data_IF_454796727219
#
_entry.id   IF_454796727219
#
_cell.length_a   1.000
_cell.length_b   1.000
_cell.length_c   1.000
_cell.angle_alpha   90.00
_cell.angle_beta   90.00
_cell.angle_gamma   90.00
#
_symmetry.space_group_name_H-M   'P 1'
#
loop_
_entity.id
_entity.type
_entity.pdbx_description
1 polymer ?
#
# COMPACT_ATOMS: atom_id res chain seq x y z
N UNK A 1 19.69 -0.91 -18.82
CA UNK A 1 20.27 -0.28 -17.74
C UNK A 1 20.84 -1.00 -16.76
N UNK A 2 20.18 -1.68 -16.00
CA UNK A 2 20.37 -2.53 -14.52
C UNK A 2 22.34 -3.11 -14.62
N UNK A 3 22.24 -3.86 -15.65
CA UNK A 3 23.67 -4.88 -15.64
C UNK A 3 24.95 -3.74 -16.14
N UNK A 4 24.70 -2.48 -16.58
CA UNK A 4 25.42 -1.45 -16.81
C UNK A 4 26.13 -0.47 -15.63
N UNK A 5 24.93 -0.77 -14.56
CA UNK A 5 24.98 0.07 -13.80
C UNK A 5 26.20 -0.84 -12.59
N UNK A 6 25.68 -1.95 -12.44
CA UNK A 6 26.43 -2.85 -11.98
C UNK A 6 28.20 -3.10 -12.07
N UNK A 7 28.02 -3.15 -13.69
CA UNK A 7 28.99 -3.26 -14.48
C UNK A 7 30.38 -1.86 -14.30
N UNK A 8 29.70 -0.85 -14.20
CA UNK A 8 30.50 0.71 -13.69
C UNK A 8 30.51 0.56 -12.00
N UNK A 9 29.71 0.09 -11.51
CA UNK A 9 29.60 -0.25 -9.67
C UNK A 9 31.43 -1.15 -9.42
N UNK A 10 31.16 -2.29 -9.95
CA UNK A 10 32.43 -3.50 -10.08
C UNK A 10 33.84 -3.01 -10.35
N UNK A 11 33.63 -2.06 -11.83
CA UNK A 11 34.67 -1.18 -12.45
C UNK A 11 34.99 -0.26 -11.47
N UNK A 12 34.49 0.35 -10.40
CA UNK A 12 35.02 1.26 -9.76
C UNK A 12 35.46 1.19 -7.92
N UNK A 13 34.71 -0.53 -7.49
CA UNK A 13 34.91 -0.36 -6.15
C UNK A 13 34.45 -1.66 -5.53
N UNK A 14 34.53 -2.90 -6.99
CA UNK A 14 34.40 -3.98 -7.11
C UNK A 14 33.20 -4.83 -6.48
N UNK A 15 33.24 -6.23 -6.15
CA UNK A 15 31.87 -6.87 -5.62
C UNK A 15 30.97 -5.94 -4.53
N UNK A 16 31.71 -5.64 -3.68
CA UNK A 16 31.51 -4.70 -2.41
C UNK A 16 30.27 -3.91 -3.03
N UNK A 17 30.41 -2.91 -4.05
CA UNK A 17 29.97 -1.78 -4.30
C UNK A 17 28.52 -2.82 -5.27
N UNK A 18 28.70 -4.49 -5.86
CA UNK A 18 27.40 -4.68 -6.69
C UNK A 18 26.72 -4.98 -5.16
N UNK A 19 27.19 -5.99 -4.54
CA UNK A 19 26.52 -6.34 -3.33
C UNK A 19 25.87 -5.33 -2.52
N UNK A 20 26.15 -3.76 -2.29
CA UNK A 20 25.65 -3.07 -1.76
C UNK A 20 24.58 -2.57 -2.33
N UNK A 21 24.78 -2.38 -3.93
CA UNK A 21 23.69 -1.92 -5.06
C UNK A 21 22.46 -3.09 -4.70
N UNK A 22 22.87 -4.15 -4.90
CA UNK A 22 21.75 -5.35 -4.99
C UNK A 22 21.38 -5.44 -3.52
N UNK A 23 21.61 -5.43 -2.51
CA UNK A 23 21.01 -5.36 -0.96
C UNK A 23 20.31 -3.78 -0.83
N UNK A 24 21.03 -3.00 -1.20
CA UNK A 24 19.66 -1.50 -1.14
C UNK A 24 18.47 -1.68 -2.43
N UNK A 25 18.55 -2.05 -3.13
CA UNK A 25 17.51 -2.21 -4.47
C UNK A 25 16.56 -3.40 -3.94
N UNK A 26 17.05 -4.61 -3.41
CA UNK A 26 16.32 -5.64 -3.03
C UNK A 26 15.55 -5.33 -1.49
N UNK A 27 15.94 -4.74 -0.38
CA UNK A 27 15.48 -3.73 0.67
C UNK A 27 14.66 -2.85 0.65
N UNK A 28 14.56 -1.79 -0.74
CA UNK A 28 14.07 -0.93 -1.44
C UNK A 28 12.64 -1.41 -1.95
N UNK A 29 12.69 -2.80 -2.81
CA UNK A 29 11.49 -3.14 -3.30
C UNK A 29 10.46 -4.24 -2.15
N UNK A 30 11.40 -4.41 -0.95
CA UNK A 30 10.99 -5.43 -0.07
C UNK A 30 10.03 -4.33 0.70
N UNK A 31 10.17 -2.61 1.15
CA UNK A 31 9.50 -1.80 1.51
C UNK A 31 8.24 -1.43 0.53
N UNK A 32 8.83 -1.03 -0.86
CA UNK A 32 7.79 -0.89 -1.38
C UNK A 32 6.53 -1.95 -1.65
N UNK A 33 6.83 -3.58 -1.19
CA UNK A 33 5.69 -4.47 -1.55
C UNK A 33 4.97 -4.43 -0.26
N UNK A 34 5.65 -3.88 1.01
CA UNK A 34 5.18 -4.09 2.25
C UNK A 34 3.83 -2.87 2.19
N UNK A 35 4.62 -1.96 1.96
CA UNK A 35 3.60 -0.96 1.33
C UNK A 35 2.41 -0.80 0.75
N UNK A 36 2.47 -1.31 -0.58
CA UNK A 36 1.84 -1.93 -1.35
C UNK A 36 0.50 -2.76 -0.81
N UNK A 37 1.21 -4.17 -0.49
CA UNK A 37 0.24 -4.63 0.75
C UNK A 37 -0.38 -3.91 1.87
N UNK A 38 -0.10 -3.24 2.35
CA UNK A 38 -0.58 -3.12 3.46
C UNK A 38 -2.03 -1.50 3.05
N UNK A 39 -1.64 -0.98 1.93
CA UNK A 39 -2.15 0.07 1.41
C UNK A 39 -2.88 -0.52 0.63
N UNK A 40 -3.44 -1.31 0.44
CA UNK A 40 -4.13 -2.38 -0.77
C UNK A 40 -4.89 -3.60 0.04
N UNK A 41 -4.80 -3.64 1.26
CA UNK A 41 -4.56 -5.02 1.97
C UNK A 41 -6.51 -5.17 2.31
N UNK A 42 -6.93 -6.12 1.68
CA UNK A 42 -8.10 -6.57 1.57
C UNK A 42 -9.39 -5.79 1.02
N UNK A 43 -9.38 -4.80 0.21
CA UNK A 43 -10.30 -4.01 -0.43
C UNK A 43 -10.14 -4.76 -1.86
N UNK A 44 -11.66 -4.24 -2.67
CA UNK A 44 -11.85 -4.52 -3.94
C UNK A 44 -12.40 -3.11 -5.14
N UNK A 45 -12.14 -3.59 -6.00
CA UNK A 45 -12.77 -2.48 -6.94
C UNK A 45 -12.87 -3.44 -8.39
N UNK A 46 -14.66 -2.96 -9.15
CA UNK A 46 -14.73 -3.73 -9.98
C UNK A 46 -13.97 -3.28 -11.19
N UNK A 47 -13.00 -3.97 -11.92
CA UNK A 47 -11.98 -3.49 -12.64
C UNK A 47 -12.49 -2.41 -13.88
N UNK A 48 -13.66 -2.29 -14.44
CA UNK A 48 -14.22 -0.94 -14.95
C UNK A 48 -14.43 -0.07 -14.26
N UNK A 49 -14.71 0.48 -13.53
CA UNK A 49 -15.02 1.40 -12.43
C UNK A 49 -13.54 2.36 -12.00
N UNK A 50 -13.59 3.40 -12.24
CA UNK A 50 -12.61 4.39 -11.58
C UNK A 50 -12.03 3.93 -10.23
N UNK A 51 -10.74 4.35 -9.79
CA UNK A 51 -10.40 4.16 -8.96
C UNK A 51 -10.78 5.01 -7.63
N UNK A 52 -11.34 5.38 -6.56
CA UNK A 52 -12.35 5.83 -5.48
C UNK A 52 -11.44 6.10 -4.11
N UNK A 53 -11.35 7.11 -3.53
CA UNK A 53 -10.82 7.16 -2.18
C UNK A 53 -11.16 6.20 -1.44
N UNK A 54 -12.10 5.05 -1.70
CA UNK A 54 -12.66 4.31 -0.68
C UNK A 54 -11.87 3.05 -0.95
N UNK A 55 -10.93 2.92 -2.36
CA UNK A 55 -10.45 1.62 -2.64
C UNK A 55 -9.05 1.27 -2.32
N UNK A 56 -8.66 2.07 -0.92
CA UNK A 56 -7.48 2.17 -0.90
C UNK A 56 -7.33 2.46 0.73
N UNK A 57 -6.41 1.90 1.80
CA UNK A 57 -6.66 2.37 3.03
C UNK A 57 -5.62 3.90 2.83
N UNK A 58 -5.68 4.85 3.90
CA UNK A 58 -5.03 5.95 4.01
C UNK A 58 -4.52 6.62 5.59
N UNK A 59 -3.94 7.27 5.62
CA UNK A 59 -3.74 7.77 6.71
C UNK A 59 -3.22 9.39 6.87
N UNK A 60 -3.81 10.03 7.69
CA UNK A 60 -3.78 11.79 7.65
C UNK A 60 -2.78 11.84 9.08
N UNK A 61 -2.11 11.18 9.83
CA UNK A 61 -1.49 11.30 10.92
C UNK A 61 -0.20 12.65 10.39
N UNK A 62 -0.32 13.68 11.03
CA UNK A 62 0.90 14.78 10.70
C UNK A 62 2.54 14.94 10.28
N UNK A 63 2.55 13.31 11.60
CA UNK A 63 4.02 13.49 11.83
C UNK A 63 4.46 12.46 10.65
N UNK A 64 3.38 11.34 10.35
CA UNK A 64 3.41 10.44 9.12
C UNK A 64 3.74 11.50 7.56
N UNK A 65 3.00 12.12 7.80
CA UNK A 65 1.97 13.01 6.19
C UNK A 65 3.86 13.82 5.83
N UNK A 66 4.14 14.51 7.00
CA UNK A 66 5.75 15.25 7.44
C UNK A 66 6.91 14.06 6.90
N UNK A 67 7.01 13.00 7.97
CA UNK A 67 8.25 12.65 7.45
C UNK A 67 8.19 12.11 6.35
N UNK A 68 7.28 11.47 5.54
CA UNK A 68 7.15 11.29 4.09
C UNK A 68 6.11 11.70 2.99
N UNK A 69 6.20 12.87 3.23
CA UNK A 69 6.08 13.72 2.39
C UNK A 69 4.66 13.85 1.58
N UNK A 70 3.57 13.21 2.50
CA UNK A 70 2.02 12.91 2.44
C UNK A 70 1.79 11.64 1.41
N UNK A 71 2.90 10.94 1.24
CA UNK A 71 2.75 9.76 0.75
C UNK A 71 1.69 8.71 1.53
N UNK A 72 0.98 8.94 2.48
CA UNK A 72 -0.18 8.49 3.52
C UNK A 72 -1.10 8.86 3.06
N UNK A 73 -1.27 9.70 2.29
CA UNK A 73 -2.49 10.56 1.19
C UNK A 73 -2.59 9.79 0.54
N UNK A 74 -2.49 8.56 0.40
CA UNK A 74 -2.68 7.16 -0.74
C UNK A 74 -4.26 7.51 -1.32
N UNK A 75 -4.67 7.55 -0.60
CA UNK A 75 -6.78 7.45 -1.63
C UNK A 75 -6.21 8.58 -2.31
N UNK A 76 -6.09 10.12 -2.05
CA UNK A 76 -6.03 11.00 -3.12
C UNK A 76 -5.07 10.73 -4.30
N UNK A 77 -4.24 10.13 -4.08
CA UNK A 77 -2.97 9.84 -5.35
C UNK A 77 -3.66 8.65 -5.69
N UNK A 78 -4.13 8.04 -5.21
CA UNK A 78 -4.81 6.98 -6.44
C UNK A 78 -6.11 7.07 -7.05
N UNK A 79 -7.01 8.04 -6.84
CA UNK A 79 -8.36 8.70 -7.09
C UNK A 79 -7.48 9.80 -8.36
N UNK A 80 -6.57 10.06 -7.91
CA UNK A 80 -6.05 11.65 -8.86
C UNK A 80 -4.97 11.22 -8.98
N UNK A 81 -4.63 10.52 -9.70
CA UNK A 81 -2.66 10.50 -9.57
C UNK A 81 -1.89 11.30 -10.33
N UNK A 82 -2.27 12.26 -11.08
CA UNK A 82 -1.67 13.46 -11.68
C UNK A 82 -1.22 14.70 -10.75
N UNK A 83 -1.77 14.76 -9.14
CA UNK A 83 -1.91 15.82 -8.27
C UNK A 83 -0.45 14.95 -7.87
N UNK A 84 0.39 16.52 -7.97
CA UNK A 84 2.13 16.47 -6.98
C UNK A 84 1.75 15.57 -5.56
N UNK A 85 2.69 15.33 -4.69
CA UNK A 85 3.06 15.03 -3.66
C UNK A 85 2.38 16.47 -2.50
N UNK A 86 2.98 17.67 -2.92
CA UNK A 86 2.44 18.44 -2.19
C UNK A 86 1.48 18.89 -1.98
N UNK A 87 0.49 18.85 -3.31
CA UNK A 87 -0.77 19.51 -3.14
C UNK A 87 -1.82 17.95 -3.03
N UNK A 88 -1.51 16.91 -2.80
CA UNK A 88 -1.78 15.76 -2.02
C UNK A 88 -3.10 16.44 -0.31
N UNK A 89 -4.34 15.79 -0.25
CA UNK A 89 -5.47 16.54 0.60
C UNK A 89 -5.64 15.42 0.91
N UNK A 90 -6.01 15.69 2.37
CA UNK A 90 -6.92 14.53 3.33
C UNK A 90 -8.06 14.33 2.88
N UNK A 91 -7.87 12.94 2.56
CA UNK A 91 -9.64 12.14 2.00
C UNK A 91 -10.50 12.06 3.49
N UNK A 92 -11.48 12.65 3.84
CA UNK A 92 -12.40 11.78 4.99
C UNK A 92 -12.89 10.77 5.15
N UNK A 93 -13.66 10.90 3.82
CA UNK A 93 -14.50 9.64 2.84
C UNK A 93 -13.46 8.65 3.02
N UNK A 94 -11.98 8.69 3.04
CA UNK A 94 -11.15 6.91 2.93
C UNK A 94 -10.94 6.27 3.88
N UNK A 95 -10.65 4.84 3.76
CA UNK A 95 -10.87 4.28 5.13
C UNK A 95 -9.58 4.34 5.69
N UNK A 96 -9.13 4.66 6.59
CA UNK A 96 -8.16 4.64 7.17
C UNK A 96 -7.67 3.64 7.96
N UNK A 97 -6.19 3.95 8.46
CA UNK A 97 -5.22 2.58 8.38
C UNK A 97 -5.42 2.63 10.12
N UNK A 98 -4.56 1.31 10.86
CA UNK A 98 -4.83 1.45 12.45
C UNK A 98 -4.09 2.22 13.13
N UNK A 99 -3.31 3.09 12.06
CA UNK A 99 -2.63 3.85 13.05
C UNK A 99 -1.54 5.02 11.67
N UNK A 100 -0.74 5.26 12.52
CA UNK A 100 0.02 6.54 11.64
C UNK A 100 0.88 4.92 10.59
N UNK A 101 1.53 6.23 9.58
CA UNK A 101 2.29 4.63 8.11
C UNK A 101 3.19 3.71 8.61
N UNK A 102 4.17 4.60 9.90
CA UNK A 102 5.24 4.10 9.94
C UNK A 102 4.92 2.74 10.98
N UNK A 103 3.98 3.13 12.24
CA UNK A 103 3.66 1.81 13.27
C UNK A 103 2.79 1.44 12.18
N UNK A 104 1.83 1.10 11.16
CA UNK A 104 1.12 0.62 10.50
C UNK A 104 1.94 -0.71 9.62
N UNK A 105 3.43 -0.25 8.94
CA UNK A 105 4.58 -0.65 8.64
C UNK A 105 4.59 -1.67 9.37
N UNK A 106 5.16 -1.49 10.61
CA UNK A 106 6.23 -2.49 11.41
C UNK A 106 5.01 -3.50 12.00
N UNK A 107 3.22 -3.34 11.51
CA UNK A 107 2.58 -3.87 12.51
C UNK A 107 2.33 -5.05 11.02
N UNK A 108 2.12 -4.70 10.02
CA UNK A 108 2.01 -5.47 8.98
C UNK A 108 3.58 -6.56 9.22
N UNK A 109 3.87 -6.58 9.85
CA UNK A 109 5.31 -7.85 9.82
C UNK A 109 5.36 -8.33 10.95
N UNK A 110 3.81 -8.56 11.53
CA UNK A 110 3.64 -9.03 12.61
C UNK A 110 2.53 -10.33 12.17
N UNK A 111 2.30 -10.96 11.25
CA UNK A 111 1.30 -11.49 10.80
C UNK A 111 -0.10 -11.73 11.38
N UNK A 112 -0.29 -12.37 12.76
CA UNK A 112 -1.48 -12.79 13.66
C UNK A 112 -1.88 -11.38 14.04
N UNK A 113 -1.17 -10.20 14.71
CA UNK A 113 -1.33 -8.92 14.86
C UNK A 113 -1.88 -8.50 13.76
N UNK A 114 -1.40 -7.74 12.85
CA UNK A 114 -2.01 -7.35 11.67
C UNK A 114 -3.55 -7.69 11.37
N UNK A 115 -3.42 -9.43 11.05
CA UNK A 115 -4.98 -10.12 10.88
C UNK A 115 -5.43 -9.40 11.82
N UNK A 116 -5.99 -10.04 12.97
CA UNK A 116 -6.63 -9.26 14.29
C UNK A 116 -6.94 -7.89 14.58
N UNK A 117 -5.92 -6.95 13.92
CA UNK A 117 -6.38 -5.27 14.06
C UNK A 117 -7.55 -5.00 12.73
N UNK A 118 -7.16 -5.25 11.16
CA UNK A 118 -7.63 -5.11 10.49
C UNK A 118 -9.03 -5.77 10.29
N UNK A 119 -8.94 -6.95 10.50
CA UNK A 119 -10.35 -7.71 10.65
C UNK A 119 -11.29 -6.16 10.50
N UNK A 120 -11.67 -6.16 11.84
CA UNK A 120 -12.80 -5.25 11.85
C UNK A 120 -12.90 -4.15 11.05
N UNK A 121 -11.68 -3.61 10.59
CA UNK A 121 -11.65 -2.41 9.51
C UNK A 121 -12.46 -2.75 8.22
N UNK A 122 -11.62 -3.79 7.76
CA UNK A 122 -12.40 -4.67 6.87
C UNK A 122 -13.70 -4.63 6.48
N UNK A 123 -14.15 -5.63 8.01
CA UNK A 123 -15.65 -5.58 8.08
C UNK A 123 -16.79 -4.37 8.33
N UNK A 124 -15.84 -3.34 8.45
CA UNK A 124 -16.36 -1.82 8.73
C UNK A 124 -16.61 -1.26 7.12
N UNK A 125 -15.29 -1.25 6.17
CA UNK A 125 -15.38 -1.39 4.76
C UNK A 125 -16.61 -1.77 4.00
N UNK A 126 -16.81 -3.40 4.07
CA UNK A 126 -18.07 -3.75 3.77
C UNK A 126 -19.48 -3.54 3.83
N UNK A 127 -19.42 -3.04 4.97
CA UNK A 127 -20.72 -2.08 5.60
C UNK A 127 -21.29 -0.91 5.08
N UNK A 128 -20.07 0.08 4.95
CA UNK A 128 -20.19 1.60 4.73
C UNK A 128 -19.63 1.68 3.66
N UNK A 129 -18.47 1.21 2.74
CA UNK A 129 -17.79 1.58 1.47
C UNK A 129 -18.22 0.54 0.51
N UNK A 130 -18.36 -0.24 0.59
CA UNK A 130 -18.37 -1.58 -0.26
C UNK A 130 -20.05 -1.30 -1.43
N UNK A 131 -19.65 -1.13 -2.89
CA UNK A 131 -20.85 -1.05 -3.39
C UNK A 131 -21.30 -2.93 -3.56
N UNK A 132 -23.19 -2.93 -4.25
CA UNK A 132 -23.61 -4.68 -4.12
C UNK A 132 -22.47 -5.35 -4.75
N UNK A 133 -22.04 -5.03 -6.41
CA UNK A 133 -20.88 -5.35 -7.15
C UNK A 133 -19.98 -5.64 -6.47
N UNK A 134 -19.28 -5.02 -5.49
CA UNK A 134 -18.16 -5.28 -4.95
C UNK A 134 -18.52 -6.05 -3.79
N UNK A 135 -19.26 -5.88 -2.87
CA UNK A 135 -20.02 -7.23 -2.20
C UNK A 135 -19.89 -8.41 -2.95
N UNK A 136 -20.56 -8.59 -3.98
CA UNK A 136 -20.45 -9.77 -4.91
C UNK A 136 -19.27 -10.24 -5.62
N UNK A 137 -18.23 -9.38 -5.89
CA UNK A 137 -16.58 -9.76 -5.85
C UNK A 137 -16.65 -10.60 -4.71
N UNK A 138 -16.69 -10.08 -3.80
CA UNK A 138 -16.39 -10.92 -2.28
C UNK A 138 -16.67 -11.92 -1.76
N UNK A 139 -17.73 -11.83 -2.11
CA UNK A 139 -18.59 -13.59 -1.74
C UNK A 139 -18.34 -14.46 -2.37
N UNK A 140 -17.65 -14.33 -4.22
CA UNK A 140 -17.05 -15.54 -4.73
C UNK A 140 -15.62 -15.86 -4.41
N UNK A 141 -15.12 -15.14 -3.58
CA UNK A 141 -13.81 -15.42 -3.25
C UNK A 141 -13.80 -16.80 -1.81
N UNK A 142 -13.02 -17.44 -2.40
CA UNK A 142 -12.84 -18.47 -1.81
C UNK A 142 -12.90 -18.22 -0.38
N UNK A 143 -11.80 -17.80 -0.31
CA UNK A 143 -11.24 -17.62 1.47
C UNK A 143 -11.07 -16.10 2.17
N UNK A 144 -13.06 -15.82 2.61
CA UNK A 144 -13.11 -14.39 2.85
C UNK A 144 -12.24 -13.95 3.98
N UNK A 145 -12.25 -14.60 4.85
CA UNK A 145 -11.16 -14.62 6.12
C UNK A 145 -9.98 -14.28 5.74
N UNK A 146 -9.20 -14.73 4.73
CA UNK A 146 -7.64 -14.46 4.35
C UNK A 146 -7.88 -13.69 3.28
N UNK A 147 -8.04 -12.30 3.18
CA UNK A 147 -8.01 -11.38 2.18
C UNK A 147 -6.65 -11.09 1.84
N UNK A 148 -5.76 -12.61 1.08
CA UNK A 148 -4.54 -11.95 0.37
C UNK A 148 -4.92 -11.00 -0.57
N UNK A 149 -4.15 -10.18 -1.00
CA UNK A 149 -4.61 -9.31 -1.95
C UNK A 149 -4.44 -9.93 -3.15
N UNK A 150 -5.57 -10.34 -3.68
CA UNK A 150 -5.69 -10.63 -5.33
C UNK A 150 -5.23 -8.87 -5.80
N UNK A 151 -3.85 -8.87 -6.36
CA UNK A 151 -3.38 -7.68 -6.92
C UNK A 151 -4.45 -6.91 -7.33
N UNK A 152 -4.17 -5.96 -6.60
CA UNK A 152 -5.54 -4.17 -6.95
C UNK A 152 -4.28 -4.31 -8.22
N UNK A 153 -4.95 -4.47 -9.87
CA UNK A 153 -4.73 -3.77 -10.22
C UNK A 153 -4.86 -2.12 -10.29
N UNK A 154 -3.69 -1.74 -10.03
CA UNK A 154 -3.31 -0.18 -10.14
C UNK A 154 -2.83 -0.63 -11.90
#
# INVERSE_FOLDING_TARGET
MSIFILFVAFYIAGWFACLFLFATGFVSKCILEVVNYMEHYGLVRHPRHRVEPRHSWNSNKKISCWAMFNLPRHSHHHSKGAVPFDKLEAMPEAPEMISGYISTMLIVLIPPLWFKLMQPKLAHWDKHYATSEELNILSKLKHRDNRKPKQALV
#
